data_IF_872136288964
#
_entry.id   IF_872136288964
#
_cell.length_a   1.000
_cell.length_b   1.000
_cell.length_c   1.000
_cell.angle_alpha   90.00
_cell.angle_beta   90.00
_cell.angle_gamma   90.00
#
_symmetry.space_group_name_H-M   'P 1'
#
loop_
_entity.id
_entity.type
_entity.pdbx_description
1 polymer ?
#
# COMPACT_ATOMS: atom_id res chain seq x y z
N UNK A 1 -3.70 3.95 20.30
CA UNK A 1 -2.43 4.42 19.85
C UNK A 1 -2.66 5.62 18.94
N UNK A 2 -2.28 7.11 18.99
CA UNK A 2 -1.83 7.57 17.72
C UNK A 2 -1.05 6.61 16.67
N UNK A 3 -1.24 6.80 15.69
CA UNK A 3 -0.28 6.57 14.68
C UNK A 3 0.61 7.60 14.69
N UNK A 4 1.79 7.28 14.88
CA UNK A 4 3.26 7.92 15.01
C UNK A 4 3.60 8.55 13.74
N UNK A 5 2.86 9.71 13.75
CA UNK A 5 3.41 10.45 12.41
C UNK A 5 4.86 10.29 11.49
N UNK A 6 5.86 10.32 12.51
CA UNK A 6 7.18 9.18 11.54
C UNK A 6 6.66 8.37 10.90
N UNK A 7 5.57 6.94 11.10
CA UNK A 7 5.40 5.96 10.34
C UNK A 7 4.67 6.86 8.61
N UNK A 8 3.94 7.77 9.13
CA UNK A 8 3.40 8.64 7.70
C UNK A 8 3.97 8.86 6.79
N UNK A 9 5.61 9.41 7.22
CA UNK A 9 6.32 9.98 6.55
C UNK A 9 7.07 9.36 5.79
N UNK A 10 7.67 8.15 6.60
CA UNK A 10 8.56 7.08 6.01
C UNK A 10 8.09 5.97 4.82
N UNK A 11 6.98 6.11 4.29
CA UNK A 11 5.98 5.54 3.16
C UNK A 11 6.31 6.44 1.96
N UNK A 12 7.48 5.37 1.35
CA UNK A 12 8.08 6.24 0.04
C UNK A 12 8.13 5.51 -1.18
N UNK A 13 7.93 4.07 -0.90
CA UNK A 13 7.58 3.60 -2.37
C UNK A 13 6.43 2.24 -2.15
N UNK A 14 5.61 1.65 -3.23
CA UNK A 14 4.81 0.71 -3.01
C UNK A 14 5.13 -0.12 -3.29
N UNK A 15 5.55 -1.48 -3.21
CA UNK A 15 5.79 -2.91 -3.66
C UNK A 15 4.51 -3.30 -4.72
N UNK A 16 4.52 -4.23 -5.28
CA UNK A 16 3.54 -4.44 -5.95
C UNK A 16 4.24 -5.92 -6.51
N UNK A 17 3.97 -7.16 -6.15
CA UNK A 17 4.49 -8.31 -6.27
C UNK A 17 6.16 -8.65 -5.95
N UNK A 18 7.36 -8.40 -6.72
CA UNK A 18 8.66 -8.54 -6.39
C UNK A 18 9.41 -7.00 -6.74
N UNK A 19 8.38 -5.93 -7.01
CA UNK A 19 8.67 -4.90 -8.02
C UNK A 19 8.10 -3.46 -6.83
N UNK A 20 9.39 -2.76 -6.56
CA UNK A 20 9.09 -1.52 -5.75
C UNK A 20 9.02 0.21 -6.51
N UNK A 21 8.20 0.30 -6.31
CA UNK A 21 7.76 1.67 -7.43
C UNK A 21 7.94 2.78 -6.02
N UNK A 22 8.53 4.01 -6.82
CA UNK A 22 8.67 5.26 -5.78
C UNK A 22 7.06 5.83 -5.94
N UNK A 23 6.54 6.72 -4.82
CA UNK A 23 5.46 6.83 -4.19
C UNK A 23 5.81 8.30 -3.69
N UNK A 24 5.04 9.40 -4.15
CA UNK A 24 5.12 10.68 -3.54
C UNK A 24 3.97 11.20 -2.77
N UNK A 25 3.04 10.37 -2.75
CA UNK A 25 1.98 10.23 -1.91
C UNK A 25 1.49 9.08 -1.99
N UNK A 26 -0.26 8.59 -0.92
CA UNK A 26 -0.61 7.75 -0.60
C UNK A 26 -2.16 8.05 -1.86
N UNK A 27 -2.28 8.81 -2.39
CA UNK A 27 -3.23 9.01 -3.58
C UNK A 27 -2.43 8.17 -4.83
N UNK A 28 -1.21 8.09 -5.52
CA UNK A 28 -0.42 7.73 -6.04
C UNK A 28 0.05 6.29 -6.17
N UNK A 29 0.01 5.95 -4.76
CA UNK A 29 0.15 4.38 -4.44
C UNK A 29 -1.24 3.89 -5.29
N UNK A 30 -2.51 4.51 -4.37
CA UNK A 30 -3.64 3.64 -4.84
C UNK A 30 -4.29 3.84 -6.24
N UNK A 31 -3.98 4.62 -7.26
CA UNK A 31 -4.28 5.10 -8.32
C UNK A 31 -3.37 4.31 -9.26
N UNK A 32 -1.70 3.71 -9.01
CA UNK A 32 -1.42 3.25 -9.53
C UNK A 32 -1.78 1.23 -9.06
N UNK A 33 -1.56 1.04 -7.71
CA UNK A 33 -2.54 -0.29 -7.69
C UNK A 33 -3.53 -0.37 -8.50
N UNK A 34 -4.80 0.21 -8.48
CA UNK A 34 -5.71 0.02 -8.97
C UNK A 34 -5.71 0.12 -10.62
N UNK A 35 -5.25 1.23 -11.38
CA UNK A 35 -4.76 0.85 -12.44
C UNK A 35 -3.65 -0.79 -13.04
N UNK A 36 -3.28 -0.79 -11.98
CA UNK A 36 -2.58 -2.36 -11.80
C UNK A 36 -3.43 -3.32 -11.90
N UNK A 37 -4.90 -3.54 -10.94
CA UNK A 37 -5.45 -3.94 -10.87
C UNK A 37 -6.10 -3.95 -12.04
N UNK A 38 -6.83 -2.86 -12.85
CA UNK A 38 -7.65 -2.80 -13.67
C UNK A 38 -7.13 -3.85 -15.05
N UNK A 39 -5.68 -3.48 -15.47
CA UNK A 39 -4.91 -4.22 -16.05
C UNK A 39 -4.19 -5.46 -16.18
N UNK A 40 -4.96 -6.04 -14.56
CA UNK A 40 -4.41 -7.94 -14.61
C UNK A 40 -5.68 -8.16 -15.08
N UNK A 41 -5.06 -8.90 -15.94
CA UNK A 41 -6.21 -10.32 -17.20
C UNK A 41 -6.48 -11.61 -15.80
N UNK A 42 -5.62 -11.83 -15.03
CA UNK A 42 -5.55 -12.59 -14.58
C UNK A 42 -6.77 -13.28 -13.23
N UNK A 43 -6.28 -14.49 -12.42
CA UNK A 43 -7.81 -14.67 -11.51
C UNK A 43 -7.05 -13.52 -10.30
N UNK A 44 -8.57 -13.30 -9.52
CA UNK A 44 -8.34 -12.39 -8.56
C UNK A 44 -7.77 -12.68 -7.21
N UNK A 45 -7.45 -14.12 -7.15
CA UNK A 45 -6.67 -14.69 -6.02
C UNK A 45 -4.72 -15.29 -6.10
N UNK A 46 -4.69 -14.60 -7.46
CA UNK A 46 -3.27 -14.21 -7.98
C UNK A 46 -2.62 -13.04 -7.93
N UNK A 47 -3.76 -12.63 -7.79
CA UNK A 47 -3.43 -10.76 -8.00
C UNK A 47 -2.58 -10.69 -6.35
N UNK A 48 -1.09 -9.68 -7.46
CA UNK A 48 0.17 -9.36 -6.18
C UNK A 48 -0.42 -8.89 -4.83
N UNK A 49 -0.02 -8.94 -3.68
CA UNK A 49 -0.11 -8.03 -2.30
C UNK A 49 0.03 -6.98 -2.33
N UNK A 50 -0.21 -5.74 -2.19
CA UNK A 50 0.60 -4.91 -2.31
C UNK A 50 0.81 -4.19 -1.05
N UNK A 51 1.94 -4.09 -0.74
CA UNK A 51 2.81 -3.15 0.39
C UNK A 51 3.27 -1.90 0.18
N UNK A 52 2.86 -1.27 1.41
CA UNK A 52 3.15 0.37 1.76
C UNK A 52 4.45 -0.17 2.03
N UNK A 53 5.98 0.70 1.69
CA UNK A 53 7.54 0.50 2.08
C UNK A 53 8.01 1.56 2.36
N UNK A 54 9.31 1.60 3.31
CA UNK A 54 10.55 2.37 3.22
C UNK A 54 11.09 2.20 2.31
N UNK A 55 12.15 3.38 2.13
CA UNK A 55 13.51 3.26 1.20
C UNK A 55 14.09 2.11 1.04
N UNK A 56 14.15 1.41 2.18
CA UNK A 56 14.87 -0.09 2.40
C UNK A 56 13.88 -1.15 2.29
N UNK A 57 13.14 -0.89 1.64
CA UNK A 57 11.71 -2.00 1.28
C UNK A 57 11.16 -2.60 2.37
N UNK A 58 10.97 -1.92 3.47
CA UNK A 58 10.39 -2.49 4.83
C UNK A 58 8.93 -2.59 4.66
N UNK A 59 7.87 -3.04 4.79
CA UNK A 59 6.61 -2.94 5.07
C UNK A 59 6.03 -2.24 6.32
N UNK A 60 5.45 -1.09 5.87
CA UNK A 60 4.93 -0.15 7.35
C UNK A 60 3.43 -0.29 6.67
N UNK A 61 2.54 -0.85 5.68
CA UNK A 61 1.36 -0.82 5.46
C UNK A 61 0.84 -1.59 4.32
N UNK A 62 -0.31 -1.58 3.77
CA UNK A 62 -1.07 -1.98 2.43
C UNK A 62 -2.02 -1.14 1.95
N UNK A 63 -2.27 -1.72 0.39
CA UNK A 63 -3.17 -1.16 0.24
C UNK A 63 -4.19 -2.00 -0.16
N UNK A 64 -5.06 -1.98 0.50
CA UNK A 64 -6.68 -3.05 -0.19
C UNK A 64 -7.28 -2.94 -1.73
N UNK A 65 -7.94 -4.07 -2.01
CA UNK A 65 -7.93 -4.16 -3.09
C UNK A 65 -9.29 -2.76 -4.01
N UNK A 66 -9.74 -1.91 -2.86
CA UNK A 66 -10.76 -0.67 -2.77
C UNK A 66 -9.79 0.37 -3.07
N UNK A 67 -8.54 0.29 -2.92
CA UNK A 67 -7.46 1.63 -3.71
C UNK A 67 -7.57 2.21 -1.84
N UNK A 68 -7.72 1.53 -0.78
CA UNK A 68 -7.62 2.46 0.19
C UNK A 68 -6.25 2.12 0.81
N UNK A 69 -5.34 3.04 1.21
CA UNK A 69 -4.12 2.54 1.72
C UNK A 69 -4.39 2.39 3.47
N UNK A 70 -3.50 1.93 4.22
CA UNK A 70 -3.68 1.60 5.40
C UNK A 70 -2.04 1.24 5.87
N UNK A 71 -1.71 1.72 7.31
CA UNK A 71 -0.44 1.58 8.07
C UNK A 71 -0.88 0.86 8.81
N UNK A 72 0.12 0.00 9.30
CA UNK A 72 0.39 -1.22 10.11
C UNK A 72 -0.02 -2.61 9.45
N UNK A 73 0.14 -3.95 10.24
CA UNK A 73 -0.22 -5.07 9.26
C UNK A 73 -1.70 -5.19 8.75
N UNK A 74 -1.93 -5.88 7.93
CA UNK A 74 -3.39 -6.74 7.68
C UNK A 74 -4.06 -7.29 8.94
N UNK A 75 -2.90 -7.94 9.70
CA UNK A 75 -3.83 -8.95 11.24
C UNK A 75 -3.85 -8.03 12.30
N UNK A 76 -3.32 -6.74 11.96
CA UNK A 76 -3.15 -5.90 13.09
C UNK A 76 -4.52 -5.31 13.28
N UNK A 77 -5.17 -5.31 14.53
CA UNK A 77 -6.49 -4.95 14.68
C UNK A 77 -6.44 -2.87 14.88
N UNK A 78 -5.24 -2.60 14.96
CA UNK A 78 -4.75 -1.60 15.11
C UNK A 78 -4.39 -0.61 13.45
N UNK A 79 -4.51 -1.10 12.38
CA UNK A 79 -4.29 -1.00 11.14
C UNK A 79 -5.24 0.55 10.94
N UNK A 80 -4.44 1.24 10.50
CA UNK A 80 -5.13 2.92 10.66
C UNK A 80 -5.40 3.28 8.87
N UNK A 81 -6.51 3.29 8.22
CA UNK A 81 -6.55 3.84 7.00
C UNK A 81 -6.47 5.57 6.70
N UNK A 82 -5.41 5.85 6.01
CA UNK A 82 -4.86 6.87 5.96
C UNK A 82 -5.04 7.25 4.84
N UNK A 83 -5.65 6.94 3.74
CA UNK A 83 -6.36 7.53 2.34
C UNK A 83 -7.07 6.36 2.07
N UNK A 84 -8.25 7.13 1.52
CA UNK A 84 -9.29 6.56 0.83
C UNK A 84 -9.60 7.18 -0.25
N UNK A 85 -10.06 6.36 -1.93
CA UNK A 85 -10.11 7.04 -2.72
C UNK A 85 -11.24 7.55 -3.55
#
# INVERSE_FOLDING_TARGET
>A
MPLDSAILTRVTHLRVGDQLYPIDSYEQASTMFRAALEAWEGPQDAVPDPALCDEDGHELGYVSHSGRCWIGRREDSHATCVYTP
#
